data_IF_245373107929
#
_entry.id   IF_245373107929
#
_cell.length_a   1.000
_cell.length_b   1.000
_cell.length_c   1.000
_cell.angle_alpha   90.00
_cell.angle_beta   90.00
_cell.angle_gamma   90.00
#
_symmetry.space_group_name_H-M   'P 1'
#
loop_
_entity.id
_entity.type
_entity.pdbx_description
1 polymer ?
#
# COMPACT_ATOMS: atom_id res chain seq x y z
N UNK A 1 5.39 14.58 -17.96
CA UNK A 1 5.62 13.61 -16.84
C UNK A 1 5.40 12.17 -17.84
N UNK A 2 4.34 12.40 -18.45
CA UNK A 2 3.36 10.61 -18.28
C UNK A 2 4.72 9.97 -19.71
N UNK A 3 5.12 10.50 -20.64
CA UNK A 3 6.27 9.52 -21.70
C UNK A 3 8.06 9.43 -20.20
N UNK A 4 8.06 10.30 -19.52
CA UNK A 4 8.89 10.01 -18.49
C UNK A 4 8.72 8.88 -17.80
N UNK A 5 7.52 8.45 -16.99
CA UNK A 5 6.82 7.31 -16.25
C UNK A 5 6.65 6.25 -17.26
N UNK A 6 6.08 6.28 -18.18
CA UNK A 6 6.49 5.62 -19.44
C UNK A 6 7.74 4.75 -19.88
N UNK A 7 8.45 5.44 -19.85
CA UNK A 7 9.60 5.02 -19.87
C UNK A 7 10.43 3.98 -18.72
N UNK A 8 10.15 4.49 -18.11
CA UNK A 8 10.32 3.67 -16.66
C UNK A 8 9.58 2.88 -16.40
N UNK A 9 8.54 2.65 -16.63
CA UNK A 9 7.51 1.52 -16.57
C UNK A 9 7.80 0.43 -17.94
N UNK A 10 8.29 0.71 -18.65
CA UNK A 10 8.83 0.05 -19.83
C UNK A 10 10.19 -0.25 -19.54
N UNK A 11 10.74 0.02 -18.92
CA UNK A 11 12.55 -0.18 -18.98
C UNK A 11 12.56 -1.79 -18.37
N UNK A 12 13.85 -2.45 -19.08
CA UNK A 12 13.95 -3.66 -18.56
C UNK A 12 14.23 -3.99 -16.79
N UNK A 13 14.61 -3.19 -16.24
CA UNK A 13 14.71 -3.34 -14.73
C UNK A 13 13.38 -3.24 -14.16
N UNK A 14 12.73 -2.52 -14.46
CA UNK A 14 11.67 -2.20 -14.20
C UNK A 14 10.18 -3.79 -14.43
N UNK A 15 10.57 -3.93 -15.48
CA UNK A 15 9.83 -5.20 -15.89
C UNK A 15 10.48 -6.44 -15.29
N UNK A 16 11.42 -6.41 -14.69
CA UNK A 16 12.41 -7.96 -14.60
C UNK A 16 11.84 -8.72 -13.25
N UNK A 17 11.21 -9.69 -13.67
CA UNK A 17 10.39 -10.63 -12.30
C UNK A 17 11.69 -11.14 -11.16
N UNK A 18 10.76 -10.55 -9.95
CA UNK A 18 11.33 -11.10 -8.40
C UNK A 18 11.58 -12.39 -8.25
N UNK A 19 10.42 -13.26 -9.51
CA UNK A 19 11.01 -14.36 -8.77
C UNK A 19 12.61 -15.06 -9.17
N UNK A 20 12.73 -15.87 -7.91
CA UNK A 20 14.58 -16.28 -7.67
C UNK A 20 14.73 -16.98 -8.61
N UNK A 21 15.77 -17.16 -9.17
CA UNK A 21 16.64 -17.55 -10.26
C UNK A 21 17.56 -18.61 -9.30
N UNK A 22 17.98 -19.69 -9.67
CA UNK A 22 19.08 -20.66 -9.12
C UNK A 22 19.77 -20.28 -8.75
N UNK A 23 20.23 -19.99 -7.23
CA UNK A 23 21.70 -19.45 -6.77
C UNK A 23 21.97 -17.57 -6.77
N UNK A 24 21.06 -17.50 -7.20
CA UNK A 24 21.00 -16.14 -7.48
C UNK A 24 20.96 -15.19 -5.50
N UNK A 25 19.94 -16.08 -4.81
CA UNK A 25 20.44 -15.12 -3.50
C UNK A 25 21.28 -15.82 -2.79
N UNK A 26 22.02 -16.80 -3.19
CA UNK A 26 23.40 -17.42 -2.84
C UNK A 26 24.71 -16.73 -2.86
N UNK A 27 24.61 -15.78 -4.23
CA UNK A 27 25.47 -15.03 -4.92
C UNK A 27 25.27 -13.52 -4.52
N UNK A 28 24.19 -13.18 -4.41
CA UNK A 28 23.55 -12.13 -3.71
C UNK A 28 22.92 -11.80 -3.20
N UNK A 29 22.79 -12.12 -1.74
CA UNK A 29 21.49 -12.49 -0.85
C UNK A 29 21.59 -10.92 -0.28
N UNK A 30 21.89 -9.84 -0.42
CA UNK A 30 21.91 -8.34 -0.18
C UNK A 30 20.93 -7.75 -1.05
N UNK A 31 20.72 -8.77 -2.50
CA UNK A 31 19.84 -8.11 -3.32
C UNK A 31 20.77 -6.27 -4.02
N UNK A 32 22.18 -6.91 -3.76
CA UNK A 32 23.03 -5.26 -4.22
C UNK A 32 22.66 -5.13 -6.34
N UNK A 33 22.89 -6.23 -6.52
CA UNK A 33 21.89 -5.67 -7.97
C UNK A 33 21.12 -5.83 -8.33
N UNK A 34 20.11 -5.52 -7.35
CA UNK A 34 18.58 -5.52 -7.65
C UNK A 34 18.15 -6.54 -8.97
N UNK A 35 18.40 -7.48 -8.67
CA UNK A 35 17.91 -8.65 -9.08
C UNK A 35 16.15 -9.32 -8.67
N UNK A 36 16.04 -8.24 -7.78
CA UNK A 36 14.63 -8.45 -7.56
C UNK A 36 13.95 -7.24 -6.87
N UNK A 37 13.04 -6.63 -7.01
CA UNK A 37 12.26 -5.52 -6.21
C UNK A 37 12.23 -5.94 -5.07
N UNK A 38 13.39 -4.37 -4.07
CA UNK A 38 13.25 -4.90 -2.99
C UNK A 38 11.77 -4.87 -2.25
N UNK A 39 11.61 -5.43 -1.30
CA UNK A 39 10.02 -4.91 -0.61
C UNK A 39 9.90 -4.09 -0.66
N UNK A 40 8.86 -3.17 -0.10
CA UNK A 40 8.68 -1.92 0.12
C UNK A 40 7.14 -2.26 1.32
N UNK A 41 7.22 -1.17 2.36
CA UNK A 41 6.03 -1.49 2.95
C UNK A 41 4.61 -0.88 2.05
N UNK A 42 3.44 -1.50 2.27
CA UNK A 42 2.44 -0.99 1.59
C UNK A 42 1.77 0.08 2.63
N UNK A 43 1.61 1.10 1.85
CA UNK A 43 0.41 2.41 2.36
C UNK A 43 -0.60 1.36 3.47
N UNK A 44 -1.29 2.54 4.43
CA UNK A 44 -2.71 1.54 4.91
C UNK A 44 -4.07 1.61 3.54
N UNK A 45 -3.85 2.50 2.83
CA UNK A 45 -5.16 2.24 1.44
C UNK A 45 -4.28 1.54 0.43
N UNK A 46 -3.33 0.96 0.25
CA UNK A 46 -3.00 -0.49 -0.61
C UNK A 46 -2.95 -1.71 0.21
N UNK A 47 -3.06 -1.40 1.35
CA UNK A 47 -2.68 -2.69 1.93
C UNK A 47 -4.33 -2.96 2.11
N UNK A 48 -5.52 -2.23 2.63
CA UNK A 48 -6.73 -2.58 2.52
C UNK A 48 -7.10 -2.76 1.50
N UNK A 49 -6.76 -1.98 0.47
CA UNK A 49 -7.28 -2.55 -1.16
C UNK A 49 -7.20 -3.74 -1.60
N UNK A 50 -5.61 -4.25 -1.01
CA UNK A 50 -5.06 -5.41 -1.27
C UNK A 50 -5.73 -6.75 -1.10
N UNK A 51 -6.37 -6.24 0.36
CA UNK A 51 -6.97 -7.41 1.40
C UNK A 51 -8.13 -7.63 0.87
N UNK A 52 -9.07 -6.47 0.23
CA UNK A 52 -10.30 -6.65 -0.25
C UNK A 52 -10.28 -7.22 -2.17
N UNK A 53 -8.85 -7.04 -2.53
CA UNK A 53 -9.04 -7.62 -3.55
C UNK A 53 -8.80 -8.91 -4.02
N UNK A 54 -7.74 -9.28 -2.98
CA UNK A 54 -7.45 -10.81 -2.66
C UNK A 54 -9.08 -11.60 -1.86
N UNK A 55 -9.65 -11.18 -1.32
CA UNK A 55 -11.01 -11.92 -1.12
C UNK A 55 -12.08 -11.35 -1.55
N UNK A 56 -12.04 -11.09 -3.14
CA UNK A 56 -13.14 -10.63 -4.37
C UNK A 56 -13.67 -10.00 -3.46
N UNK A 57 -14.14 -9.03 -2.74
CA UNK A 57 -15.02 -7.89 -2.18
C UNK A 57 -14.78 -6.81 -2.98
N UNK A 58 -13.81 -6.51 -3.26
CA UNK A 58 -13.55 -5.34 -3.65
C UNK A 58 -14.39 -4.53 -4.51
N UNK A 59 -15.18 -3.86 -4.04
CA UNK A 59 -15.60 -2.77 -5.39
C UNK A 59 -14.89 -1.91 -5.77
N UNK A 60 -15.05 -1.87 -6.92
CA UNK A 60 -14.26 -1.25 -8.11
C UNK A 60 -14.83 0.14 -9.01
N UNK A 61 -16.01 0.36 -8.60
CA UNK A 61 -17.23 1.40 -9.17
C UNK A 61 -16.30 2.81 -8.92
N UNK A 62 -16.34 3.47 -9.96
CA UNK A 62 -16.24 4.64 -9.98
C UNK A 62 -17.26 5.94 -9.66
N UNK A 63 -16.38 6.67 -8.53
CA UNK A 63 -17.28 7.84 -8.41
C UNK A 63 -18.36 7.39 -7.10
N UNK A 64 -19.56 8.29 -6.32
CA UNK A 64 -20.49 8.30 -6.13
C UNK A 64 -20.02 8.36 -4.00
N UNK A 65 -21.17 8.54 -3.33
CA UNK A 65 -20.84 8.74 -2.32
C UNK A 65 -20.17 8.28 -1.48
N UNK A 66 -19.34 8.97 -0.80
CA UNK A 66 -18.29 8.74 0.24
C UNK A 66 -18.63 7.69 1.25
N UNK A 67 -18.13 6.52 1.67
CA UNK A 67 -18.62 5.87 2.70
C UNK A 67 -18.01 5.89 4.40
N UNK A 68 -18.63 5.93 5.28
CA UNK A 68 -17.83 6.49 6.33
C UNK A 68 -17.45 4.77 7.12
N UNK A 69 -15.94 5.14 7.03
CA UNK A 69 -15.37 4.06 7.71
C UNK A 69 -15.49 4.24 9.37
N UNK A 70 -15.75 2.82 9.81
CA UNK A 70 -16.64 2.91 11.20
C UNK A 70 -15.78 1.73 11.73
N UNK A 71 -15.25 1.32 13.07
CA UNK A 71 -14.31 0.29 13.05
C UNK A 71 -15.35 -0.89 13.64
N UNK A 72 -16.74 -0.77 13.20
CA UNK A 72 -17.98 -1.81 13.77
C UNK A 72 -18.23 -2.32 11.91
N UNK A 73 -18.01 -1.75 10.63
CA UNK A 73 -18.38 -1.86 9.45
C UNK A 73 -17.23 -1.75 8.55
N UNK A 74 -16.80 -3.22 7.79
CA UNK A 74 -15.76 -3.12 6.70
C UNK A 74 -16.83 -2.78 5.42
N UNK A 75 -16.79 -1.63 4.88
CA UNK A 75 -17.10 -1.07 4.00
C UNK A 75 -16.15 -1.73 2.93
N UNK A 76 -16.61 -2.78 1.81
CA UNK A 76 -16.06 -3.10 0.73
C UNK A 76 -15.48 -2.40 -0.47
N UNK A 77 -14.79 -1.08 -0.48
CA UNK A 77 -15.04 -0.26 -1.89
C UNK A 77 -13.61 -0.15 -1.39
N UNK A 78 -12.89 0.96 -2.21
CA UNK A 78 -11.76 1.66 -2.58
C UNK A 78 -11.57 2.57 -1.62
N UNK A 79 -10.24 2.62 -0.67
CA UNK A 79 -10.01 3.49 0.33
C UNK A 79 -10.13 5.11 -0.01
N UNK A 80 -10.11 5.43 -1.66
CA UNK A 80 -9.47 6.61 -1.86
C UNK A 80 -11.23 7.65 -1.95
N UNK A 81 -12.05 6.11 -1.28
CA UNK A 81 -14.06 6.80 -1.43
C UNK A 81 -14.13 7.03 0.17
N UNK A 82 -12.77 6.49 1.13
CA UNK A 82 -13.12 6.59 2.26
C UNK A 82 -13.70 8.34 2.75
N UNK A 83 -14.48 8.23 3.37
CA UNK A 83 -14.69 9.39 4.44
C UNK A 83 -14.19 9.59 6.14
N UNK A 84 -13.27 10.35 6.27
CA UNK A 84 -12.61 10.59 7.24
C UNK A 84 -12.85 11.78 7.86
N UNK A 85 -13.61 11.27 9.21
CA UNK A 85 -13.58 12.57 9.96
C UNK A 85 -12.46 12.90 11.21
N UNK A 86 -12.24 14.01 10.92
CA UNK A 86 -11.08 14.80 11.94
C UNK A 86 -10.92 13.94 13.34
N UNK A 87 -12.25 14.35 13.70
CA UNK A 87 -12.21 14.29 15.33
C UNK A 87 -12.54 12.64 15.71
N UNK A 88 -12.81 12.03 14.51
CA UNK A 88 -13.17 10.41 15.15
C UNK A 88 -12.24 9.85 14.35
N UNK A 89 -10.91 9.18 14.65
CA UNK A 89 -9.91 8.57 13.51
C UNK A 89 -10.08 6.74 13.79
N UNK A 90 -10.59 6.27 12.36
CA UNK A 90 -11.24 4.87 12.98
C UNK A 90 -9.37 4.60 13.38
N UNK A 91 -9.56 3.27 14.33
CA UNK A 91 -8.65 2.82 14.32
C UNK A 91 -7.48 1.84 13.45
N UNK A 92 -8.40 1.64 12.19
CA UNK A 92 -7.18 0.95 11.83
C UNK A 92 -6.58 1.93 10.51
N UNK A 93 -7.13 3.46 10.72
CA UNK A 93 -5.84 4.35 10.28
C UNK A 93 -4.76 4.47 11.29
N UNK A 94 -4.72 4.54 12.66
CA UNK A 94 -4.13 5.17 13.65
C UNK A 94 -2.93 3.93 13.54
N UNK A 95 -3.39 2.70 13.58
CA UNK A 95 -2.21 1.08 13.72
C UNK A 95 -1.89 1.10 12.86
N UNK A 96 -2.34 1.39 11.80
CA UNK A 96 -1.08 1.28 10.15
C UNK A 96 -0.66 2.47 9.18
N UNK A 97 0.01 3.45 10.16
CA UNK A 97 0.31 4.97 9.85
C UNK A 97 0.32 5.49 9.36
N UNK A 98 -1.41 5.46 9.00
CA UNK A 98 -1.95 6.32 7.95
C UNK A 98 -1.85 8.12 8.26
N UNK A 99 -2.07 8.65 7.31
CA UNK A 99 -2.00 10.27 7.57
C UNK A 99 -3.19 10.57 8.64
N UNK A 100 -2.42 11.85 9.80
CA UNK A 100 -3.01 12.39 10.20
C UNK A 100 -3.87 13.08 9.75
N UNK A 101 -5.14 13.42 9.67
CA UNK A 101 -5.96 14.03 8.52
C UNK A 101 -6.25 15.79 9.27
N UNK A 102 -5.89 15.94 10.62
CA UNK A 102 -5.49 17.42 11.54
C UNK A 102 -3.97 18.34 11.34
N UNK A 103 -3.38 17.12 10.54
CA UNK A 103 -2.07 18.12 10.07
C UNK A 103 -1.78 17.96 9.17
N UNK A 104 -0.48 18.56 8.51
CA UNK A 104 -0.05 18.60 7.28
C UNK A 104 1.08 17.74 7.71
N UNK A 105 0.71 15.96 6.80
CA UNK A 105 1.46 14.85 7.14
C UNK A 105 2.94 15.14 6.11
N UNK A 106 4.00 15.72 6.00
CA UNK A 106 4.90 15.77 4.76
C UNK A 106 5.75 14.18 4.58
N UNK A 107 6.13 13.31 5.84
CA UNK A 107 6.30 11.94 5.43
C UNK A 107 5.16 11.29 7.13
N UNK A 108 4.91 9.81 6.12
CA UNK A 108 4.16 9.15 7.30
C UNK A 108 5.06 8.62 8.13
N UNK A 109 4.75 8.13 9.16
CA UNK A 109 5.90 7.50 10.29
C UNK A 109 5.92 6.04 10.17
N UNK A 110 6.70 5.67 10.09
CA UNK A 110 7.42 4.00 9.46
C UNK A 110 7.29 3.17 11.38
N UNK A 111 6.62 3.02 11.74
CA UNK A 111 6.47 2.31 12.54
C UNK A 111 6.97 0.80 12.35
N UNK A 112 7.41 0.27 13.83
CA UNK A 112 7.53 -1.12 13.65
C UNK A 112 7.18 -2.12 14.77
N UNK A 113 5.70 -1.21 15.19
CA UNK A 113 5.46 -2.19 16.21
C UNK A 113 5.03 -3.78 16.32
N UNK A 114 5.39 -4.27 17.37
CA UNK A 114 4.77 -5.90 17.02
C UNK A 114 3.64 -6.55 16.73
N UNK A 115 2.83 -5.38 16.96
CA UNK A 115 1.24 -5.92 16.34
C UNK A 115 0.88 -5.46 14.85
N UNK A 116 1.89 -5.27 14.48
CA UNK A 116 2.01 -4.39 12.24
C UNK A 116 3.10 -5.49 12.03
N UNK A 117 3.48 -6.28 12.80
CA UNK A 117 5.12 -7.07 12.49
C UNK A 117 4.69 -8.67 12.31
N UNK A 118 4.19 -9.15 10.72
CA UNK A 118 3.73 -10.79 11.01
C UNK A 118 5.06 -11.45 10.14
#
# INVERSE_FOLDING_TARGET
>A
MKKLHRRILLSTAWQQSSREPPGARHSDPENQLLWRMPPRRLDLEAMRDSLLAVSGELDRTFGGKPFEETDDKVTPRRSIYAFLNRDVIPKMVSTFDGADPSACTVKRPDTTVPQQTL
#
